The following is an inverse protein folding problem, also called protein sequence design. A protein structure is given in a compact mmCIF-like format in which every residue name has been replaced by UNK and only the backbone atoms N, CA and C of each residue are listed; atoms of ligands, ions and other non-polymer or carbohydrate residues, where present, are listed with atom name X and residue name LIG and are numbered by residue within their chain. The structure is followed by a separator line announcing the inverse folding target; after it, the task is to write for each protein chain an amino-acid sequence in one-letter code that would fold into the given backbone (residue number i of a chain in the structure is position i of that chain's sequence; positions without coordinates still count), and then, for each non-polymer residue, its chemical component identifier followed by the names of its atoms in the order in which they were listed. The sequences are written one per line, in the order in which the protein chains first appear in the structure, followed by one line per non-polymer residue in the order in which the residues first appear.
data_IF_680279922627
#
_entry.id   IF_680279922627
#
_cell.length_a   1.000
_cell.length_b   1.000
_cell.length_c   1.000
_cell.angle_alpha   90.00
_cell.angle_beta   90.00
_cell.angle_gamma   90.00
#
_symmetry.space_group_name_H-M   'P 1'
#
loop_
_entity.id
_entity.type
_entity.pdbx_description
1 polymer ?
#
# COMPACT_ATOMS: atom_id res chain seq x y z
N UNK A 1 -4.12 -17.61 27.06
CA UNK A 1 -2.78 -17.14 27.13
C UNK A 1 -2.32 -15.95 27.91
N UNK A 2 -1.47 -15.79 28.73
CA UNK A 2 -1.13 -14.63 29.56
C UNK A 2 -0.76 -13.69 29.10
N UNK A 3 -1.29 -12.25 29.15
CA UNK A 3 -0.67 -11.42 28.01
C UNK A 3 0.23 -10.33 28.74
N UNK A 4 1.22 -10.40 28.23
CA UNK A 4 2.81 -9.77 28.69
C UNK A 4 3.03 -8.20 28.10
N UNK A 5 3.64 -7.53 28.69
CA UNK A 5 3.83 -6.14 28.19
C UNK A 5 5.28 -6.48 27.30
N UNK A 6 4.40 -5.70 26.00
CA UNK A 6 5.60 -6.13 24.58
C UNK A 6 6.86 -5.02 24.99
N UNK A 7 7.85 -5.82 24.81
CA UNK A 7 9.16 -5.32 24.48
C UNK A 7 9.09 -4.13 23.37
N UNK A 8 10.01 -2.68 23.75
CA UNK A 8 10.06 -1.52 22.91
C UNK A 8 11.20 -1.87 21.50
N UNK A 9 12.27 -2.80 21.99
CA UNK A 9 12.95 -3.98 20.95
C UNK A 9 12.38 -3.89 19.82
N UNK A 10 11.16 -4.80 20.00
CA UNK A 10 10.59 -5.81 19.07
C UNK A 10 9.30 -4.79 18.66
N UNK A 11 9.27 -3.72 19.42
CA UNK A 11 8.18 -3.00 18.35
C UNK A 11 8.98 -2.21 17.19
N UNK A 12 10.65 -1.96 17.84
CA UNK A 12 11.49 -1.01 16.71
C UNK A 12 11.88 -1.46 15.70
N UNK A 13 11.67 -3.27 15.75
CA UNK A 13 11.78 -4.24 14.24
C UNK A 13 10.42 -4.09 13.69
N UNK A 14 9.54 -4.19 13.90
CA UNK A 14 8.21 -3.55 13.53
C UNK A 14 7.93 -1.94 12.52
N UNK A 15 8.96 -1.99 13.40
CA UNK A 15 8.77 0.15 13.01
C UNK A 15 9.65 0.54 11.57
N UNK A 16 10.36 -0.74 11.46
CA UNK A 16 11.44 -0.59 10.61
C UNK A 16 11.04 -1.10 9.26
N UNK A 17 9.82 -1.71 9.03
CA UNK A 17 8.70 -2.18 7.97
C UNK A 17 9.22 -3.89 7.21
N UNK A 18 8.66 -4.30 6.39
CA UNK A 18 9.06 -5.44 5.92
C UNK A 18 9.11 -5.43 4.62
N UNK A 19 10.04 -6.26 4.39
CA UNK A 19 10.30 -6.45 2.38
C UNK A 19 8.92 -7.44 2.32
N UNK A 20 8.54 -6.93 0.66
CA UNK A 20 7.39 -7.50 0.08
C UNK A 20 7.88 -7.34 -1.03
N UNK A 21 7.45 -8.15 -2.00
CA UNK A 21 7.37 -7.94 -3.57
C UNK A 21 6.13 -7.48 -4.08
N UNK A 22 6.34 -6.53 -4.85
CA UNK A 22 5.08 -5.91 -5.67
C UNK A 22 5.19 -6.19 -6.85
N UNK A 23 4.46 -6.05 -7.49
CA UNK A 23 4.30 -6.02 -8.93
C UNK A 23 5.47 -4.71 -9.94
N UNK A 24 5.58 -5.77 -10.50
CA UNK A 24 7.02 -5.63 -11.18
C UNK A 24 6.90 -4.21 -12.37
N UNK A 25 7.87 -3.50 -12.70
CA UNK A 25 7.47 -2.63 -13.36
C UNK A 25 7.77 -2.77 -14.79
N UNK A 26 8.25 -3.82 -14.99
CA UNK A 26 8.60 -4.31 -16.58
C UNK A 26 9.45 -5.83 -15.99
N UNK A 27 9.26 -6.31 -17.35
CA UNK A 27 9.81 -7.82 -17.82
C UNK A 27 11.35 -8.01 -17.05
N UNK A 28 11.35 -8.74 -15.87
CA UNK A 28 12.39 -9.63 -15.58
C UNK A 28 13.34 -8.64 -14.56
N UNK A 29 12.53 -7.64 -13.66
CA UNK A 29 13.17 -7.13 -12.45
C UNK A 29 12.23 -7.20 -11.81
N UNK A 30 12.25 -8.02 -10.68
CA UNK A 30 11.60 -8.39 -9.32
C UNK A 30 11.52 -6.73 -8.89
N UNK A 31 10.32 -6.32 -8.30
CA UNK A 31 10.05 -5.07 -7.61
C UNK A 31 10.18 -5.48 -6.15
N UNK A 32 11.01 -5.73 -5.44
CA UNK A 32 11.09 -5.99 -3.91
C UNK A 32 11.45 -4.23 -3.08
N UNK A 33 10.30 -4.10 -2.19
CA UNK A 33 9.96 -2.80 -1.35
C UNK A 33 9.76 -3.16 0.14
N UNK A 34 10.55 -2.50 0.79
CA UNK A 34 10.67 -2.19 1.68
C UNK A 34 9.44 -1.44 2.38
N UNK A 35 8.19 -1.73 2.85
CA UNK A 35 6.45 -1.01 3.32
C UNK A 35 6.78 -1.26 4.66
N UNK A 36 5.79 -0.32 5.46
CA UNK A 36 5.11 0.28 6.51
C UNK A 36 3.91 -0.08 6.56
N UNK A 37 3.37 -0.69 7.43
CA UNK A 37 1.56 -0.02 7.81
C UNK A 37 1.05 1.09 8.41
N UNK A 38 0.66 1.84 7.03
CA UNK A 38 0.09 3.13 7.58
C UNK A 38 -1.27 3.09 7.88
N UNK A 39 -1.76 4.01 8.89
CA UNK A 39 -3.40 4.33 9.26
C UNK A 39 -3.45 5.64 8.60
N UNK A 40 -4.72 5.43 7.89
CA UNK A 40 -5.48 6.50 7.28
C UNK A 40 -5.78 7.90 8.42
N UNK A 41 -6.05 6.83 9.51
CA UNK A 41 -6.23 7.88 10.51
C UNK A 41 -5.48 8.83 10.97
N UNK A 42 -4.16 8.33 10.93
CA UNK A 42 -3.00 9.36 11.38
C UNK A 42 -2.45 9.77 10.18
N UNK A 43 -3.06 9.86 8.99
CA UNK A 43 -2.48 10.76 7.90
C UNK A 43 -3.70 12.05 8.13
N UNK A 44 -4.97 11.55 8.51
CA UNK A 44 -5.73 12.61 8.88
C UNK A 44 -5.28 13.37 9.98
N UNK A 45 -5.21 12.82 10.97
CA UNK A 45 -4.53 13.73 12.13
C UNK A 45 -3.19 14.09 12.27
N UNK A 46 -2.44 13.91 11.33
CA UNK A 46 -1.27 14.51 11.15
C UNK A 46 -1.10 15.20 9.73
N UNK A 47 -2.95 15.99 8.92
CA UNK A 47 -2.95 16.91 8.08
C UNK A 47 -1.60 16.26 7.35
N UNK A 48 -1.63 15.29 7.15
CA UNK A 48 -1.46 14.41 5.49
C UNK A 48 -1.93 14.44 4.43
N UNK A 49 -3.34 14.49 4.27
CA UNK A 49 -4.56 13.88 3.87
C UNK A 49 -5.30 14.96 3.69
N UNK A 50 -5.55 15.86 2.51
CA UNK A 50 -6.27 17.33 2.65
C UNK A 50 -7.30 16.95 2.36
N UNK A 51 -8.21 17.61 3.70
CA UNK A 51 -9.30 17.85 4.04
C UNK A 51 -10.47 17.44 2.80
N UNK A 52 -10.15 17.73 1.49
CA UNK A 52 -11.00 17.96 0.51
C UNK A 52 -11.29 16.33 0.46
N UNK A 53 -10.15 15.65 0.43
CA UNK A 53 -10.36 13.95 0.51
C UNK A 53 -10.56 13.29 1.51
N UNK A 54 -11.32 13.85 2.46
CA UNK A 54 -11.87 13.29 3.82
C UNK A 54 -13.22 12.13 3.49
N UNK A 55 -13.86 12.78 2.64
CA UNK A 55 -15.02 11.92 1.99
C UNK A 55 -14.57 10.91 1.12
N UNK A 56 -13.48 10.85 0.45
CA UNK A 56 -13.19 9.80 -0.03
C UNK A 56 -12.34 8.73 0.98
N UNK A 57 -11.56 9.17 2.06
CA UNK A 57 -11.08 8.55 3.44
C UNK A 57 -12.21 7.80 3.52
N UNK A 58 -13.34 8.11 4.06
CA UNK A 58 -14.51 7.98 4.69
C UNK A 58 -15.02 6.58 3.94
N UNK A 59 -14.97 6.93 2.72
CA UNK A 59 -15.97 5.87 1.53
C UNK A 59 -14.81 4.42 1.14
N UNK A 60 -13.42 5.09 1.18
CA UNK A 60 -12.53 3.60 1.32
C UNK A 60 -12.57 2.72 2.50
N UNK A 61 -12.82 3.49 3.73
CA UNK A 61 -12.26 2.97 5.20
C UNK A 61 -13.63 1.97 5.50
N UNK A 62 -14.94 2.77 5.62
CA UNK A 62 -16.06 2.14 5.67
C UNK A 62 -16.98 1.55 4.75
N UNK A 63 -16.72 1.47 3.65
CA UNK A 63 -17.42 1.49 2.69
C UNK A 63 -18.37 2.97 2.02
N UNK A 64 -19.04 2.31 0.61
CA UNK A 64 -20.21 3.32 0.29
C UNK A 64 -21.14 3.16 1.31
N UNK A 65 -21.31 4.60 2.00
CA UNK A 65 -22.31 5.17 2.69
C UNK A 65 -23.21 5.83 1.66
N UNK A 66 -24.26 5.93 2.31
CA UNK A 66 -25.75 6.32 1.52
C UNK A 66 -25.75 7.71 1.35
N UNK A 67 -24.75 8.23 1.65
CA UNK A 67 -24.45 9.82 1.18
C UNK A 67 -24.86 10.48 -0.27
N UNK A 68 -25.28 11.41 -0.39
CA UNK A 68 -25.97 11.95 -1.52
C UNK A 68 -25.02 12.80 -2.41
N UNK A 69 -23.40 12.52 -2.21
CA UNK A 69 -22.37 12.88 -2.49
C UNK A 69 -21.88 11.72 -3.08
N UNK A 70 -21.89 11.87 -4.49
CA UNK A 70 -20.47 10.73 -4.88
C UNK A 70 -19.15 11.12 -4.88
N UNK A 71 -18.75 10.68 -4.30
CA UNK A 71 -17.51 10.78 -4.31
C UNK A 71 -16.45 10.52 -5.72
N UNK A 72 -15.81 11.31 -6.07
CA UNK A 72 -15.41 11.44 -7.57
C UNK A 72 -14.05 10.25 -7.33
N UNK A 73 -13.72 9.48 -8.76
CA UNK A 73 -12.81 8.58 -8.51
C UNK A 73 -11.45 8.81 -8.38
N UNK A 74 -10.86 10.80 -8.66
CA UNK A 74 -10.06 11.37 -8.45
C UNK A 74 -10.08 11.61 -7.55
N UNK A 75 -10.83 11.86 -6.79
CA UNK A 75 -10.68 11.84 -4.84
C UNK A 75 -10.09 10.76 -4.82
N UNK A 76 -10.50 9.66 -4.84
CA UNK A 76 -10.21 8.28 -4.39
C UNK A 76 -8.90 7.83 -4.45
N UNK A 77 -8.33 8.02 -5.36
CA UNK A 77 -7.16 7.83 -6.35
C UNK A 77 -6.24 8.32 -5.47
N UNK A 78 -5.93 9.90 -5.18
CA UNK A 78 -5.52 10.68 -4.71
C UNK A 78 -5.11 9.86 -3.06
N UNK A 79 -6.00 9.70 -2.55
CA UNK A 79 -6.27 8.93 -1.05
C UNK A 79 -5.33 7.88 -1.25
N UNK A 80 -5.91 6.80 -2.18
CA UNK A 80 -5.20 5.58 -2.44
C UNK A 80 -3.78 5.90 -2.77
N UNK A 81 -2.99 6.88 -3.28
CA UNK A 81 -1.65 7.54 -4.01
C UNK A 81 -0.83 7.54 -2.33
N UNK A 82 -1.51 8.66 -1.75
CA UNK A 82 -1.09 9.12 -0.83
C UNK A 82 -0.81 8.26 0.18
N UNK A 83 -1.53 7.17 0.96
CA UNK A 83 -1.72 5.57 1.55
C UNK A 83 -0.11 4.86 1.16
N UNK A 84 -0.16 4.57 -0.74
CA UNK A 84 0.83 3.82 -1.16
C UNK A 84 2.43 4.41 -1.10
N UNK A 85 2.39 6.27 -1.03
CA UNK A 85 3.47 7.28 -0.89
C UNK A 85 4.25 6.86 0.72
N UNK A 86 2.79 7.09 1.61
CA UNK A 86 3.56 7.18 3.04
C UNK A 86 3.74 5.36 3.61
N UNK A 87 3.91 4.17 2.61
CA UNK A 87 3.77 3.16 3.14
C UNK A 87 5.24 2.70 2.43
N UNK A 88 5.85 3.28 1.28
CA UNK A 88 7.07 2.85 0.94
C UNK A 88 8.29 3.21 1.99
N UNK A 89 8.75 2.66 2.22
CA UNK A 89 10.10 3.19 2.78
C UNK A 89 11.09 3.44 1.66
N UNK A 90 11.60 1.70 0.81
CA UNK A 90 12.64 1.88 0.27
C UNK A 90 12.01 1.33 -0.94
N UNK A 91 12.69 1.31 -1.89
CA UNK A 91 12.72 2.34 -2.45
C UNK A 91 11.35 3.52 -1.97
N UNK A 92 11.88 4.65 -1.35
CA UNK A 92 10.77 6.05 -0.77
C UNK A 92 10.57 6.09 -2.75
N UNK A 93 9.19 6.57 -2.78
CA UNK A 93 8.36 7.42 -3.65
C UNK A 93 9.16 8.36 -4.44
N UNK A 94 10.55 9.29 -3.76
CA UNK A 94 10.97 10.31 -4.26
C UNK A 94 12.31 9.51 -5.07
N UNK A 95 12.62 8.10 -4.91
CA UNK A 95 13.46 7.60 -5.44
C UNK A 95 13.17 7.03 -6.90
N UNK A 96 12.14 7.07 -6.54
CA UNK A 96 11.43 6.25 -7.99
C UNK A 96 11.00 7.39 -9.18
N UNK A 97 10.61 8.34 -8.68
CA UNK A 97 10.19 9.67 -9.54
C UNK A 97 11.82 9.93 -9.89
N UNK A 98 12.82 10.13 -9.32
CA UNK A 98 14.17 10.50 -9.65
C UNK A 98 14.91 9.39 -10.72
N UNK A 99 14.51 8.45 -10.86
CA UNK A 99 14.30 7.44 -11.90
C UNK A 99 13.64 7.51 -13.39
N UNK A 100 12.59 8.51 -13.00
CA UNK A 100 11.86 8.83 -13.98
C UNK A 100 10.42 6.95 -13.97
N UNK A 101 10.59 6.60 -13.07
CA UNK A 101 9.21 5.77 -12.53
C UNK A 101 8.01 6.29 -11.81
N UNK A 102 7.09 6.15 -12.17
CA UNK A 102 5.82 6.09 -11.21
C UNK A 102 5.12 4.79 -10.83
N UNK A 103 4.01 4.73 -9.61
CA UNK A 103 3.96 3.44 -9.20
C UNK A 103 2.93 3.23 -10.54
N UNK A 104 2.41 2.07 -11.10
CA UNK A 104 1.59 1.54 -11.42
C UNK A 104 0.11 1.67 -10.93
N UNK A 105 -0.77 1.02 -11.55
CA UNK A 105 -2.36 0.99 -10.91
C UNK A 105 -2.27 -0.22 -9.68
N UNK A 106 -1.58 -1.84 -10.55
CA UNK A 106 -1.01 -2.51 -9.78
C UNK A 106 -0.92 -2.80 -8.56
N UNK A 107 0.57 -2.04 -8.63
CA UNK A 107 1.32 -1.73 -7.37
C UNK A 107 0.54 -0.41 -6.23
N UNK A 108 -0.19 0.22 -6.78
CA UNK A 108 -1.03 1.17 -6.06
C UNK A 108 -1.88 0.29 -5.25
N UNK A 109 -2.68 -0.49 -5.81
CA UNK A 109 -3.69 -0.82 -4.88
C UNK A 109 -2.85 -2.43 -4.35
N UNK A 110 -1.59 -3.09 -5.06
CA UNK A 110 -0.96 -3.75 -4.00
C UNK A 110 -0.73 -3.24 -2.34
N UNK A 111 -0.47 -1.75 -2.29
CA UNK A 111 0.31 -1.34 -1.31
C UNK A 111 -0.77 -0.72 -1.00
N UNK A 112 -2.00 -0.67 -0.99
CA UNK A 112 -3.16 -0.51 -0.57
C UNK A 112 -4.03 -1.04 0.31
N UNK A 113 -3.68 -2.35 -0.58
CA UNK A 113 -4.76 -3.78 0.13
C UNK A 113 -3.33 -4.14 1.19
N UNK A 114 -1.98 -4.07 1.03
CA UNK A 114 -1.37 -4.42 2.36
C UNK A 114 -1.29 -2.82 3.32
N UNK A 115 -2.24 -2.21 2.94
CA UNK A 115 -1.88 -1.13 4.47
C UNK A 115 -3.41 -1.66 4.83
N UNK A 116 -4.32 -2.38 4.45
CA UNK A 116 -5.98 -2.88 5.03
C UNK A 116 -5.45 -3.80 6.01
N UNK A 117 -4.79 -5.19 5.17
CA UNK A 117 -4.71 -6.33 5.44
C UNK A 117 -3.71 -6.50 6.50
N UNK A 118 -2.35 -5.99 5.26
CA UNK A 118 -0.68 -6.51 6.18
C UNK A 118 -0.37 -7.65 4.78
N UNK A 119 0.69 -8.37 5.59
CA UNK A 119 1.43 -9.44 4.64
C UNK A 119 0.50 -10.49 4.29
N UNK A 120 -0.78 -10.63 4.87
CA UNK A 120 -1.51 -11.79 5.15
C UNK A 120 -2.08 -11.92 3.49
N UNK A 121 -2.00 -10.91 2.28
CA UNK A 121 -2.95 -10.88 0.75
C UNK A 121 -2.08 -11.02 -0.27
N UNK A 122 -0.83 -10.78 0.05
CA UNK A 122 0.21 -11.10 -0.60
C UNK A 122 0.44 -12.17 -1.48
N UNK A 123 0.03 -13.45 -1.24
CA UNK A 123 -0.20 -14.50 -1.17
C UNK A 123 -0.82 -14.87 -2.65
N UNK A 124 -1.93 -13.94 -2.81
CA UNK A 124 -2.72 -14.43 -4.07
C UNK A 124 -2.13 -13.72 -5.48
N UNK A 125 -1.23 -12.74 -5.00
CA UNK A 125 -0.31 -12.50 -6.47
C UNK A 125 0.85 -13.24 -6.62
N UNK A 126 1.22 -14.20 -5.80
CA UNK A 126 2.55 -14.61 -6.16
C UNK A 126 2.13 -16.20 -6.79
N UNK A 127 0.72 -16.30 -6.60
CA UNK A 127 -0.19 -17.74 -7.60
C UNK A 127 0.36 -17.31 -8.80
N UNK A 128 -0.02 -15.66 -9.46
CA UNK A 128 -0.48 -15.52 -11.10
C UNK A 128 1.23 -15.68 -11.47
N UNK A 129 1.74 -15.04 -10.86
CA UNK A 129 3.48 -15.08 -11.47
C UNK A 129 3.97 -16.38 -11.76
N UNK A 130 3.33 -17.46 -10.93
CA UNK A 130 4.39 -18.69 -11.07
C UNK A 130 3.50 -19.26 -12.33
N UNK A 131 2.11 -19.16 -12.78
CA UNK A 131 1.51 -19.40 -14.02
C UNK A 131 2.22 -19.05 -14.94
N UNK A 132 2.40 -17.86 -14.95
CA UNK A 132 3.37 -17.33 -16.34
C UNK A 132 4.42 -17.25 -16.74
N UNK A 133 5.40 -17.98 -16.21
CA UNK A 133 6.96 -18.50 -16.15
C UNK A 133 6.51 -20.01 -17.16
N UNK A 134 5.16 -20.54 -16.84
CA UNK A 134 4.61 -21.88 -17.15
C UNK A 134 4.50 -22.18 -18.98
N UNK A 135 3.99 -20.86 -19.46
CA UNK A 135 3.39 -20.71 -20.50
C UNK A 135 4.37 -20.49 -22.05
N UNK A 136 6.12 -19.87 -21.07
CA UNK A 136 6.80 -19.56 -22.52
C UNK A 136 7.37 -21.09 -23.18
N UNK A 137 7.44 -22.22 -22.10
CA UNK A 137 7.64 -23.76 -22.89
C UNK A 137 7.05 -24.15 -23.37
N UNK A 138 6.18 -24.33 -24.58
CA UNK A 138 5.57 -25.18 -25.41
C UNK A 138 5.17 -24.79 -26.42
#
# INVERSE_FOLDING_TARGET
MDLKVTNIEDLKKVAQGEVIQLPQFGQGIPFNARVKRVSLLNLVRKGILPNKLLGAAEELFYGKQNSKENVDLVEMTNVMYIMAENALIEPSIEELKNVGLELTDEQIVALFNYTQEGVNELDSFREESEDNERNINK
#
